data_IF_848957710804
#
_entry.id   IF_848957710804
#
_cell.length_a   1.000
_cell.length_b   1.000
_cell.length_c   1.000
_cell.angle_alpha   90.00
_cell.angle_beta   90.00
_cell.angle_gamma   90.00
#
_symmetry.space_group_name_H-M   'P 1'
#
loop_
_entity.id
_entity.type
_entity.pdbx_description
1 polymer ?
#
# COMPACT_ATOMS: atom_id res chain seq x y z
N UNK A 1 19.17 24.75 3.55
CA UNK A 1 18.51 23.42 3.37
C UNK A 1 17.05 23.69 4.20
N UNK A 2 16.10 23.60 3.78
CA UNK A 2 15.30 24.13 4.59
C UNK A 2 14.96 22.45 5.35
N UNK A 3 14.51 22.77 6.67
CA UNK A 3 14.50 21.33 7.30
C UNK A 3 13.45 20.63 6.69
N UNK A 4 13.40 19.76 6.66
CA UNK A 4 11.86 18.65 6.25
C UNK A 4 11.01 18.65 7.31
N UNK A 5 9.63 19.50 7.35
CA UNK A 5 8.14 19.50 7.86
C UNK A 5 7.28 18.27 8.17
N UNK A 6 8.35 17.28 8.90
CA UNK A 6 7.13 16.10 9.13
C UNK A 6 6.37 16.12 9.61
N UNK A 7 5.69 17.12 10.23
CA UNK A 7 4.27 17.48 10.49
C UNK A 7 3.45 17.96 9.50
N UNK A 8 3.92 18.50 8.64
CA UNK A 8 2.81 18.92 7.23
C UNK A 8 3.05 17.50 6.60
N UNK A 9 4.13 17.10 5.96
CA UNK A 9 4.31 15.69 4.91
C UNK A 9 3.99 14.76 5.70
N UNK A 10 3.74 14.10 7.16
CA UNK A 10 3.12 12.92 7.00
C UNK A 10 1.51 12.96 7.37
N UNK A 11 0.97 13.82 7.59
CA UNK A 11 -0.58 14.30 7.23
C UNK A 11 -1.21 14.48 5.87
N UNK A 12 0.36 14.77 4.57
CA UNK A 12 -0.41 14.87 3.03
C UNK A 12 -0.12 13.39 2.91
N UNK A 13 1.14 12.74 3.08
CA UNK A 13 0.81 11.23 2.60
C UNK A 13 -0.04 10.47 2.97
N UNK A 14 -0.89 10.65 4.42
CA UNK A 14 -1.92 9.74 4.87
C UNK A 14 -3.05 10.31 3.98
N UNK A 15 -3.04 11.57 3.47
CA UNK A 15 -4.45 11.97 3.04
C UNK A 15 -4.34 11.68 0.87
N UNK A 16 -3.15 11.56 0.51
CA UNK A 16 -2.35 11.24 -0.67
C UNK A 16 -3.37 9.21 -0.68
N UNK A 17 -2.68 8.66 -0.08
CA UNK A 17 -2.66 7.12 0.19
C UNK A 17 -4.62 6.96 0.24
N UNK A 18 -5.09 7.90 1.19
CA UNK A 18 -6.40 7.74 1.32
C UNK A 18 -7.43 8.10 -0.04
N UNK A 19 -6.98 8.86 -0.71
CA UNK A 19 -7.35 8.86 -2.00
C UNK A 19 -7.08 7.79 -2.92
N UNK A 20 -5.93 7.28 -3.46
CA UNK A 20 -6.01 5.86 -3.66
C UNK A 20 -6.84 4.92 -3.19
N UNK A 21 -6.67 5.05 -2.43
CA UNK A 21 -7.52 3.75 -0.95
C UNK A 21 -9.17 3.62 -1.33
N UNK A 22 -10.04 5.01 -1.57
CA UNK A 22 -10.89 5.59 -2.49
C UNK A 22 -11.05 4.95 -3.72
N UNK A 23 -10.26 5.22 -4.70
CA UNK A 23 -10.17 5.21 -6.20
C UNK A 23 -10.20 3.72 -6.46
N UNK A 24 -9.33 2.90 -5.81
CA UNK A 24 -9.15 1.47 -5.66
C UNK A 24 -10.17 0.47 -4.88
N UNK A 25 -10.92 1.10 -4.15
CA UNK A 25 -12.43 0.57 -3.59
C UNK A 25 -11.11 -1.14 -3.32
N UNK A 26 -10.71 -0.80 -1.85
CA UNK A 26 -9.74 -1.99 -1.37
C UNK A 26 -11.54 -2.44 -0.08
N UNK A 27 -12.54 -2.20 -0.47
CA UNK A 27 -13.38 -2.97 0.55
C UNK A 27 -14.06 -3.97 -0.60
N UNK A 28 -14.20 -3.33 -1.90
CA UNK A 28 -14.18 -4.49 -2.80
C UNK A 28 -13.23 -5.15 -2.99
N UNK A 29 -11.50 -5.03 -3.39
CA UNK A 29 -10.67 -5.55 -3.36
C UNK A 29 -10.88 -6.76 -2.37
N UNK A 30 -10.95 -6.19 -1.24
CA UNK A 30 -10.77 -7.50 0.17
C UNK A 30 -12.37 -8.85 -0.04
N UNK A 31 -13.32 -8.24 -0.87
CA UNK A 31 -14.60 -8.91 -0.96
C UNK A 31 -14.13 -10.00 -2.32
N UNK A 32 -13.33 -9.21 -3.49
CA UNK A 32 -12.68 -9.66 -4.09
C UNK A 32 -11.92 -11.08 -4.29
N UNK A 33 -10.93 -10.85 -3.05
CA UNK A 33 -10.15 -11.37 -2.95
C UNK A 33 -11.11 -12.87 -1.83
N UNK A 34 -11.57 -12.44 -0.71
CA UNK A 34 -12.42 -13.62 -0.14
C UNK A 34 -13.06 -14.49 -1.05
N UNK A 35 -13.54 -13.96 -2.12
CA UNK A 35 -14.69 -14.89 -3.18
C UNK A 35 -13.90 -15.75 -3.93
N UNK A 36 -12.24 -14.89 -4.29
CA UNK A 36 -11.65 -15.58 -5.18
C UNK A 36 -10.86 -16.83 -4.21
N UNK A 37 -10.54 -16.58 -3.04
CA UNK A 37 -9.85 -17.21 -2.28
C UNK A 37 -10.92 -19.07 -1.64
N UNK A 38 -12.06 -18.43 -1.82
CA UNK A 38 -13.17 -19.47 -2.06
C UNK A 38 -13.53 -20.25 -3.02
N UNK A 39 -13.03 -20.00 -3.99
CA UNK A 39 -13.38 -20.17 -5.25
C UNK A 39 -11.94 -21.12 -5.56
N UNK A 40 -10.32 -20.90 -5.07
CA UNK A 40 -9.05 -21.86 -5.04
C UNK A 40 -9.17 -22.64 -4.17
N UNK A 41 -10.31 -22.69 -2.99
CA UNK A 41 -10.07 -23.95 -1.94
C UNK A 41 -11.56 -24.69 -2.75
N UNK A 42 -11.82 -24.55 -3.60
CA UNK A 42 -12.89 -25.43 -3.94
C UNK A 42 -12.27 -26.61 -4.57
N UNK A 43 -12.41 -27.73 -4.68
CA UNK A 43 -11.91 -29.00 -4.78
C UNK A 43 -12.37 -29.64 -6.47
N UNK A 44 -13.32 -29.26 -6.96
CA UNK A 44 -13.66 -29.57 -8.11
C UNK A 44 -13.01 -28.21 -9.02
N UNK A 45 -12.36 -26.97 -8.58
CA UNK A 45 -12.12 -26.15 -9.27
C UNK A 45 -10.92 -26.63 -10.35
N UNK A 46 -10.03 -27.78 -9.67
CA UNK A 46 -8.96 -28.36 -10.11
C UNK A 46 -9.33 -29.58 -11.15
N UNK A 47 -10.35 -29.44 -11.29
CA UNK A 47 -10.76 -30.59 -12.71
C UNK A 47 -10.90 -29.75 -13.67
N UNK A 48 -10.61 -28.44 -13.81
CA UNK A 48 -10.88 -27.70 -15.20
C UNK A 48 -9.53 -26.63 -14.86
N UNK A 49 -8.38 -27.08 -15.23
CA UNK A 49 -6.60 -26.80 -15.46
C UNK A 49 -6.83 -25.03 -16.15
N UNK A 50 -7.71 -24.30 -16.81
CA UNK A 50 -7.90 -23.25 -17.50
C UNK A 50 -8.71 -22.97 -16.46
N UNK A 51 -10.05 -22.96 -15.71
CA UNK A 51 -10.71 -21.74 -14.95
C UNK A 51 -9.50 -22.00 -13.39
N UNK A 52 -7.97 -23.04 -13.40
CA UNK A 52 -8.00 -22.71 -11.68
C UNK A 52 -6.76 -21.82 -12.22
N UNK A 53 -6.17 -21.73 -13.40
CA UNK A 53 -5.35 -20.55 -13.74
C UNK A 53 -5.63 -19.56 -13.79
N UNK A 54 -6.93 -19.47 -14.29
CA UNK A 54 -7.60 -17.85 -14.22
C UNK A 54 -8.18 -16.95 -12.83
N UNK A 55 -8.58 -18.16 -11.82
CA UNK A 55 -8.98 -18.17 -10.71
C UNK A 55 -7.60 -17.52 -9.60
N UNK A 56 -6.43 -18.58 -9.77
CA UNK A 56 -4.81 -18.17 -9.23
C UNK A 56 -4.45 -16.68 -9.45
N UNK A 57 -4.36 -16.21 -11.54
CA UNK A 57 -3.71 -15.43 -11.60
C UNK A 57 -4.66 -14.20 -11.01
N UNK A 58 -6.49 -14.31 -11.17
CA UNK A 58 -6.72 -13.03 -10.26
C UNK A 58 -6.64 -12.64 -9.18
N UNK A 59 -6.78 -14.35 -8.38
CA UNK A 59 -6.30 -13.91 -6.87
C UNK A 59 -5.05 -13.56 -6.75
N UNK A 60 -3.68 -13.74 -7.20
CA UNK A 60 -2.55 -13.13 -7.10
C UNK A 60 -2.83 -11.78 -7.35
N UNK A 61 -3.17 -11.13 -8.29
CA UNK A 61 -2.96 -10.00 -8.91
C UNK A 61 -3.99 -9.41 -7.67
N UNK A 62 -5.10 -9.14 -6.99
CA UNK A 62 -5.60 -8.72 -6.22
C UNK A 62 -5.15 -8.88 -4.88
N UNK A 63 -4.76 -9.60 -4.46
CA UNK A 63 -3.84 -10.01 -3.39
C UNK A 63 -2.51 -8.78 -3.58
N UNK A 64 -1.97 -9.12 -4.58
CA UNK A 64 -0.70 -7.87 -4.50
C UNK A 64 -1.10 -6.50 -4.45
N UNK A 65 -2.49 -6.17 -5.35
CA UNK A 65 -2.77 -5.08 -5.24
C UNK A 65 -2.70 -4.40 -3.79
N UNK A 66 -3.73 -5.38 -3.22
CA UNK A 66 -3.99 -4.73 -1.27
C UNK A 66 -2.81 -4.84 -0.62
N UNK A 67 -2.13 -5.85 -0.55
CA UNK A 67 -0.86 -5.70 -0.24
C UNK A 67 0.32 -4.28 -0.45
N UNK A 68 0.38 -4.03 -1.83
CA UNK A 68 1.26 -3.06 -1.86
C UNK A 68 0.11 -1.69 -1.20
N UNK A 69 -1.01 -1.56 -0.80
CA UNK A 69 -1.82 -0.24 -0.32
C UNK A 69 -1.70 -0.53 1.04
N UNK A 70 -1.71 -1.75 1.76
CA UNK A 70 -1.47 -1.74 3.06
C UNK A 70 0.04 -1.79 3.70
N UNK A 71 1.00 -2.30 2.90
CA UNK A 71 2.36 -1.58 2.96
C UNK A 71 2.65 -0.69 3.59
N UNK A 72 2.14 0.61 2.38
CA UNK A 72 2.57 2.09 2.46
C UNK A 72 1.67 2.49 3.18
N UNK A 73 0.66 2.05 3.63
CA UNK A 73 -0.05 2.28 5.16
C UNK A 73 0.90 2.02 6.26
N UNK A 74 1.42 0.83 6.28
CA UNK A 74 2.42 0.49 7.33
C UNK A 74 3.83 1.40 7.34
N UNK A 75 4.37 1.57 6.42
CA UNK A 75 5.07 2.45 6.36
C UNK A 75 5.13 3.82 6.59
N UNK A 76 4.11 4.37 6.22
CA UNK A 76 3.88 6.07 6.76
C UNK A 76 3.65 5.58 8.53
N UNK A 77 3.23 4.51 9.06
CA UNK A 77 2.73 4.42 10.56
C UNK A 77 4.33 4.28 11.05
N UNK A 78 4.98 3.60 10.68
CA UNK A 78 6.73 3.37 11.25
C UNK A 78 6.73 4.54 10.61
N UNK A 79 7.32 5.78 9.59
CA UNK A 79 8.15 6.94 9.80
C UNK A 79 7.33 7.54 10.37
N UNK A 80 6.06 7.88 11.49
CA UNK A 80 5.24 8.49 12.12
C UNK A 80 6.30 8.27 13.54
N UNK A 81 6.24 6.88 13.89
CA UNK A 81 7.08 6.32 14.72
C UNK A 81 8.51 7.04 14.89
N UNK A 82 9.15 6.54 13.87
CA UNK A 82 10.49 7.36 13.64
C UNK A 82 10.52 8.88 14.16
N UNK A 83 9.89 9.37 13.30
CA UNK A 83 9.99 11.41 13.39
C UNK A 83 10.02 11.24 15.40
N UNK A 84 8.64 10.69 15.71
CA UNK A 84 8.83 10.98 17.18
C UNK A 84 9.67 10.44 18.35
N UNK A 85 10.45 9.13 17.78
CA UNK A 85 11.58 8.73 18.38
C UNK A 85 12.80 9.35 18.44
N UNK A 86 13.09 9.73 17.17
CA UNK A 86 14.24 10.59 16.50
C UNK A 86 13.94 12.00 17.70
N UNK A 87 12.71 12.78 17.65
CA UNK A 87 12.52 14.29 18.30
C UNK A 87 12.67 13.92 19.90
N UNK A 88 12.06 12.65 20.31
CA UNK A 88 12.34 12.87 22.03
C UNK A 88 13.73 12.06 22.46
N UNK A 89 14.83 11.28 21.59
CA UNK A 89 15.57 11.52 21.58
C UNK A 89 16.81 12.42 21.23
N UNK A 90 16.76 13.04 20.69
CA UNK A 90 17.55 13.95 19.96
C UNK A 90 18.16 13.76 18.98
N UNK A 91 18.17 12.35 18.27
CA UNK A 91 18.30 11.38 17.51
C UNK A 91 18.85 11.88 16.11
N UNK A 92 19.92 12.59 15.27
CA UNK A 92 20.00 13.19 14.33
C UNK A 92 19.99 11.76 13.06
N UNK A 93 20.82 10.56 13.68
CA UNK A 93 20.87 9.56 12.65
C UNK A 93 19.28 8.92 12.49
N UNK A 94 18.73 8.87 13.37
CA UNK A 94 17.28 8.06 13.45
C UNK A 94 16.10 9.49 12.51
N UNK A 95 16.43 10.67 12.54
CA UNK A 95 16.39 11.93 11.50
C UNK A 95 16.71 11.33 10.89
N UNK A 96 17.84 11.35 9.83
CA UNK A 96 18.18 11.12 8.96
C UNK A 96 17.61 9.71 7.88
N UNK A 97 17.03 8.61 8.71
CA UNK A 97 16.84 7.78 8.39
C UNK A 97 15.36 7.52 8.07
N UNK A 98 14.12 8.31 8.75
CA UNK A 98 13.42 9.20 8.55
C UNK A 98 13.40 9.90 7.07
N UNK A 99 14.01 10.96 6.71
CA UNK A 99 14.21 11.35 6.10
C UNK A 99 14.05 10.63 4.21
N UNK A 100 15.09 9.78 4.48
CA UNK A 100 15.28 8.41 3.41
C UNK A 100 14.14 8.16 2.97
N UNK A 101 13.40 7.68 4.53
CA UNK A 101 11.95 6.82 3.94
C UNK A 101 10.95 7.38 3.58
N UNK A 102 11.20 9.08 4.39
CA UNK A 102 9.48 9.80 3.84
C UNK A 102 10.04 9.72 1.79
N UNK A 103 11.16 10.00 1.99
CA UNK A 103 11.45 10.27 -0.36
C UNK A 103 11.34 8.69 -1.00
N UNK A 104 11.54 7.63 -0.14
CA UNK A 104 10.62 6.35 -0.81
C UNK A 104 9.52 6.28 -0.63
N UNK A 105 8.98 6.37 0.55
CA UNK A 105 7.27 6.16 0.75
C UNK A 105 6.86 7.70 -0.39
N UNK A 106 7.19 8.80 -0.66
CA UNK A 106 6.87 9.42 -1.77
C UNK A 106 6.90 8.95 -3.37
N UNK A 107 7.65 8.32 -3.31
CA UNK A 107 8.29 7.64 -4.51
C UNK A 107 7.20 5.86 -4.44
N UNK A 108 7.38 5.53 -3.80
CA UNK A 108 6.21 4.50 -4.25
C UNK A 108 4.33 5.18 -4.05
N UNK A 109 4.27 5.81 -3.54
CA UNK A 109 3.31 6.52 -3.68
C UNK A 109 2.69 6.94 -5.11
N UNK A 110 3.77 8.20 -5.07
CA UNK A 110 3.01 8.49 -7.20
C UNK A 110 3.38 7.86 -7.78
N UNK A 111 3.90 6.31 -7.62
CA UNK A 111 4.06 5.39 -8.46
C UNK A 111 2.28 4.67 -8.59
N UNK A 112 1.87 4.53 -7.47
CA UNK A 112 0.47 4.08 -7.24
C UNK A 112 -0.60 4.62 -7.97
N UNK A 113 -0.42 6.18 -7.64
CA UNK A 113 -1.13 7.12 -7.76
C UNK A 113 -1.66 7.16 -9.27
N UNK A 114 -0.09 7.05 -10.38
CA UNK A 114 -0.53 6.81 -11.58
C UNK A 114 -0.99 5.73 -11.89
N UNK A 115 -1.17 4.31 -11.63
CA UNK A 115 -1.55 3.24 -11.57
C UNK A 115 -2.95 3.17 -11.66
N UNK A 116 -3.44 4.06 -10.62
CA UNK A 116 -5.03 3.86 -9.96
C UNK A 116 -5.65 4.88 -11.23
N UNK A 117 -4.95 6.20 -11.66
CA UNK A 117 -5.83 7.00 -12.50
C UNK A 117 -5.50 6.22 -13.67
N UNK A 118 -4.74 5.50 -14.05
CA UNK A 118 -4.50 4.47 -15.44
C UNK A 118 -5.75 3.87 -15.47
N UNK A 119 -5.95 2.86 -14.16
CA UNK A 119 -6.89 1.37 -13.73
C UNK A 119 -8.49 2.64 -13.94
N UNK A 120 -8.68 3.70 -13.63
CA UNK A 120 -10.13 4.25 -13.50
C UNK A 120 -10.19 4.87 -15.09
N UNK A 121 -9.57 5.04 -15.82
CA UNK A 121 -10.09 5.46 -17.08
C UNK A 121 -10.59 4.07 -18.16
#
# INVERSE_FOLDING_TARGET
MASIDFSEEIPRLRSTLSSIEQVTDVDALDAKIADLEQQASAQDLWDDVENAQKVSAALSHAQSERRRISELASRIEDLEVMVELAAEEDDADTLAEAEAELTSIHKTLDELEVRTLLSGE
#
